data_IF_756712597760
#
_entry.id   IF_756712597760
#
_cell.length_a   1.000
_cell.length_b   1.000
_cell.length_c   1.000
_cell.angle_alpha   90.00
_cell.angle_beta   90.00
_cell.angle_gamma   90.00
#
_symmetry.space_group_name_H-M   'P 1'
#
loop_
_entity.id
_entity.type
_entity.pdbx_description
1 polymer ?
#
# COMPACT_ATOMS: atom_id res chain seq x y z
N UNK A 1 -31.74 -10.96 23.60
CA UNK A 1 -31.87 -11.46 22.85
C UNK A 1 -31.40 -13.00 22.71
N UNK A 2 -32.12 -13.75 22.11
CA UNK A 2 -31.92 -14.93 22.14
C UNK A 2 -31.18 -15.25 20.84
N UNK A 3 -29.57 -15.20 20.44
CA UNK A 3 -29.27 -15.92 19.39
C UNK A 3 -30.04 -16.70 18.77
N UNK A 4 -30.35 -16.52 17.29
CA UNK A 4 -31.24 -17.70 16.75
C UNK A 4 -30.30 -18.27 16.04
N UNK A 5 -29.97 -19.64 16.17
CA UNK A 5 -29.06 -20.51 15.64
C UNK A 5 -29.18 -21.19 13.78
N UNK A 6 -28.84 -20.42 13.15
CA UNK A 6 -29.09 -20.83 12.43
C UNK A 6 -29.40 -22.11 11.89
N UNK A 7 -29.56 -22.96 12.18
CA UNK A 7 -29.09 -24.64 11.98
C UNK A 7 -29.54 -24.99 10.57
N UNK A 8 -30.55 -24.41 9.52
CA UNK A 8 -30.17 -25.21 8.59
C UNK A 8 -28.92 -25.37 7.65
N UNK A 9 -27.81 -24.60 7.76
CA UNK A 9 -26.90 -24.32 6.86
C UNK A 9 -26.15 -25.52 7.22
N UNK A 10 -26.00 -26.17 7.68
CA UNK A 10 -25.11 -27.37 8.33
C UNK A 10 -25.57 -28.59 7.55
N UNK A 11 -27.17 -28.46 7.54
CA UNK A 11 -28.09 -29.94 6.95
C UNK A 11 -28.01 -29.81 5.09
N UNK A 12 -27.59 -28.88 4.83
CA UNK A 12 -27.24 -28.52 3.27
C UNK A 12 -26.08 -29.79 2.70
N UNK A 13 -26.53 -30.52 1.78
CA UNK A 13 -25.69 -31.09 1.07
C UNK A 13 -23.93 -30.44 1.07
N UNK A 14 -22.82 -30.77 0.69
CA UNK A 14 -21.58 -31.27 0.87
C UNK A 14 -21.18 -29.57 0.01
N UNK A 15 -21.94 -29.66 -1.32
CA UNK A 15 -21.59 -29.33 -3.04
C UNK A 15 -22.49 -27.69 -2.16
N UNK A 16 -23.36 -27.67 -1.81
CA UNK A 16 -24.16 -26.43 -1.99
C UNK A 16 -23.51 -25.74 -0.78
N UNK A 17 -22.92 -26.04 0.31
CA UNK A 17 -22.31 -25.27 1.67
C UNK A 17 -21.01 -24.86 0.58
N UNK A 18 -20.54 -25.94 -0.25
CA UNK A 18 -18.75 -25.20 -0.59
C UNK A 18 -19.09 -24.04 -1.66
N UNK A 19 -20.58 -24.02 -2.55
CA UNK A 19 -20.82 -23.02 -3.98
C UNK A 19 -21.28 -21.70 -2.66
N UNK A 20 -22.06 -21.90 -1.32
CA UNK A 20 -21.97 -21.08 -0.40
C UNK A 20 -20.40 -19.89 -0.03
N UNK A 21 -20.09 -20.99 0.53
CA UNK A 21 -18.60 -20.28 0.64
C UNK A 21 -17.64 -19.32 -0.20
N UNK A 22 -17.80 -20.47 -1.27
CA UNK A 22 -17.00 -19.48 -2.28
C UNK A 22 -17.58 -18.38 -2.88
N UNK A 23 -19.27 -18.14 -2.55
CA UNK A 23 -19.44 -17.11 -3.30
C UNK A 23 -19.21 -15.73 -1.80
N UNK A 24 -18.90 -16.09 -1.03
CA UNK A 24 -18.89 -15.17 -0.22
C UNK A 24 -17.69 -14.69 -0.15
N UNK A 25 -16.68 -14.98 -0.51
CA UNK A 25 -15.70 -14.72 -0.97
C UNK A 25 -15.25 -13.36 -2.38
N UNK A 26 -14.56 -12.64 -1.83
CA UNK A 26 -14.68 -11.05 -2.54
C UNK A 26 -14.81 -11.68 -3.64
N UNK A 27 -14.99 -11.09 -5.24
CA UNK A 27 -14.65 -11.29 -6.39
C UNK A 27 -12.80 -11.12 -6.66
N UNK A 28 -12.56 -11.90 -7.93
CA UNK A 28 -11.17 -11.78 -7.96
C UNK A 28 -11.02 -10.78 -8.98
N UNK A 29 -11.08 -9.23 -8.40
CA UNK A 29 -10.76 -8.03 -8.76
C UNK A 29 -9.25 -7.56 -8.51
N UNK A 30 -8.79 -6.46 -8.98
CA UNK A 30 -8.30 -5.74 -8.27
C UNK A 30 -8.39 -4.94 -7.58
N UNK A 31 -7.85 -5.14 -6.24
CA UNK A 31 -8.65 -4.42 -5.24
C UNK A 31 -7.76 -3.36 -4.60
N UNK A 32 -8.26 -2.66 -3.91
CA UNK A 32 -7.53 -1.24 -2.70
C UNK A 32 -8.03 -1.76 -1.46
N UNK A 33 -6.81 -1.45 -0.58
CA UNK A 33 -5.89 -2.08 0.49
C UNK A 33 -5.46 -0.84 1.21
N UNK A 34 -5.88 -0.50 2.25
CA UNK A 34 -5.19 1.08 2.93
C UNK A 34 -4.43 0.19 4.16
N UNK A 35 -3.13 0.94 4.40
CA UNK A 35 -2.77 0.62 5.34
C UNK A 35 -1.92 1.57 5.66
N UNK A 36 -1.56 2.23 6.85
CA UNK A 36 -0.45 3.07 7.87
C UNK A 36 0.54 2.51 7.87
N UNK A 37 1.67 3.23 7.32
CA UNK A 37 2.84 3.01 7.24
C UNK A 37 3.51 3.82 8.06
N UNK A 38 4.30 3.01 8.49
CA UNK A 38 4.88 3.84 9.86
C UNK A 38 6.62 3.39 9.89
N UNK A 39 7.47 3.97 10.65
CA UNK A 39 8.72 3.55 10.80
C UNK A 39 9.14 3.90 12.54
N UNK A 40 9.67 2.93 13.06
CA UNK A 40 10.23 3.47 14.43
C UNK A 40 11.36 4.06 14.53
N UNK A 41 12.10 4.55 13.80
CA UNK A 41 12.94 5.64 13.79
C UNK A 41 12.76 6.98 13.57
N UNK A 42 12.10 7.72 13.00
CA UNK A 42 11.43 9.22 12.65
C UNK A 42 10.05 9.20 13.72
N UNK A 43 9.47 8.15 14.68
CA UNK A 43 8.14 8.24 15.26
C UNK A 43 8.31 6.89 16.76
N UNK A 44 9.89 7.42 17.30
CA UNK A 44 9.76 6.58 18.42
C UNK A 44 8.84 6.94 19.39
N UNK A 45 8.69 7.53 19.65
CA UNK A 45 7.75 8.16 20.80
C UNK A 45 6.08 7.50 20.79
N UNK A 46 6.12 7.68 19.30
CA UNK A 46 4.95 6.55 18.92
C UNK A 46 4.74 5.03 18.60
N UNK A 47 5.59 4.58 18.61
CA UNK A 47 6.29 3.54 18.65
C UNK A 47 5.06 2.27 19.09
N UNK A 48 4.64 2.48 20.26
CA UNK A 48 3.86 1.72 21.29
C UNK A 48 2.61 1.78 20.35
N UNK A 49 1.88 2.42 20.37
CA UNK A 49 0.41 2.46 19.88
C UNK A 49 0.58 1.65 18.61
N UNK A 50 1.31 2.48 17.33
CA UNK A 50 1.80 2.03 16.25
C UNK A 50 1.76 -0.07 16.39
N UNK A 51 2.61 -0.49 17.29
CA UNK A 51 2.93 -1.91 17.23
C UNK A 51 1.27 -2.23 17.80
N UNK A 52 0.66 -1.97 18.48
CA UNK A 52 -0.62 -2.97 19.04
C UNK A 52 -1.59 -2.64 17.25
N UNK A 53 -1.23 -2.14 16.46
CA UNK A 53 -2.10 -2.11 15.21
C UNK A 53 -1.41 -2.75 14.23
N UNK A 54 -0.54 -3.34 14.60
CA UNK A 54 0.39 -3.41 13.22
C UNK A 54 0.19 -4.86 12.84
N UNK A 55 0.61 -5.21 11.25
CA UNK A 55 0.71 -6.35 10.72
C UNK A 55 1.54 -7.16 11.32
N UNK A 56 1.61 -8.51 11.88
CA UNK A 56 2.59 -9.11 12.44
C UNK A 56 3.56 -9.54 10.73
N UNK A 57 4.62 -9.36 11.61
CA UNK A 57 5.87 -9.55 10.45
C UNK A 57 7.43 -9.09 11.16
N UNK A 58 8.47 -9.07 10.39
CA UNK A 58 9.60 -9.15 10.99
C UNK A 58 10.38 -7.80 11.28
N UNK A 59 9.08 -6.92 10.39
CA UNK A 59 9.56 -5.73 10.65
C UNK A 59 9.44 -4.97 11.81
N UNK A 60 8.34 -5.98 12.87
CA UNK A 60 7.62 -5.44 14.11
C UNK A 60 9.36 -5.86 14.95
N UNK A 61 10.32 -6.75 14.86
CA UNK A 61 11.13 -7.34 15.70
C UNK A 61 12.74 -6.93 15.15
N UNK A 62 12.82 -6.11 14.08
CA UNK A 62 14.04 -5.31 13.59
C UNK A 62 14.03 -4.17 14.56
N UNK A 63 15.86 -3.54 14.57
CA UNK A 63 16.87 -2.62 15.55
C UNK A 63 15.88 -1.38 15.16
N UNK A 64 15.89 -1.34 13.72
CA UNK A 64 14.67 0.12 13.24
C UNK A 64 13.41 -0.47 12.55
N UNK A 65 12.40 -0.58 13.32
CA UNK A 65 11.78 -1.74 13.17
C UNK A 65 10.31 -0.77 12.03
N UNK A 66 10.35 -1.29 10.90
CA UNK A 66 9.48 -0.63 9.93
C UNK A 66 7.86 -1.47 9.34
N UNK A 67 7.11 -0.98 9.26
CA UNK A 67 6.36 -1.70 9.34
C UNK A 67 4.36 -0.91 8.62
N UNK A 68 3.28 -2.14 8.50
CA UNK A 68 1.97 -1.46 7.91
C UNK A 68 1.46 -1.88 9.08
N UNK A 69 0.12 -1.14 9.59
CA UNK A 69 -0.84 -0.98 10.36
C UNK A 69 -2.18 -0.88 9.96
N UNK A 70 -3.01 -0.85 11.11
CA UNK A 70 -4.84 -0.60 10.76
C UNK A 70 -4.70 0.69 9.93
N UNK A 71 -5.31 1.26 9.16
CA UNK A 71 -5.54 2.00 8.32
C UNK A 71 -6.05 3.19 8.99
N UNK A 72 -5.82 4.73 8.95
CA UNK A 72 -6.50 5.67 9.58
C UNK A 72 -7.61 5.92 8.57
N UNK A 73 -8.45 5.95 9.03
CA UNK A 73 -10.05 5.65 8.80
C UNK A 73 -11.16 7.22 8.97
N UNK A 74 -10.57 7.97 9.79
CA UNK A 74 -11.13 8.99 10.60
C UNK A 74 -9.96 10.16 10.08
N UNK A 75 -10.81 10.88 9.47
CA UNK A 75 -9.77 12.46 9.60
C UNK A 75 -9.79 13.33 11.08
N UNK A 76 -11.07 13.23 11.71
CA UNK A 76 -11.15 13.92 12.82
C UNK A 76 -9.73 13.44 13.93
N UNK A 77 -9.49 11.83 14.04
CA UNK A 77 -8.97 11.04 14.88
C UNK A 77 -7.16 9.99 14.23
N UNK A 78 -6.87 11.54 13.76
CA UNK A 78 -5.96 10.78 12.77
C UNK A 78 -4.57 9.88 13.17
N UNK A 79 -4.55 9.90 14.57
CA UNK A 79 -3.71 9.44 15.67
C UNK A 79 -4.17 7.85 15.85
N UNK A 80 -5.11 7.60 15.67
CA UNK A 80 -5.89 6.00 15.84
C UNK A 80 -6.26 5.35 15.01
N UNK A 81 -4.99 4.43 14.48
CA UNK A 81 -5.79 3.46 13.21
C UNK A 81 -6.42 2.36 13.72
N UNK A 82 -7.38 1.94 12.81
CA UNK A 82 -8.21 0.97 13.20
C UNK A 82 -8.94 -0.05 12.13
N UNK A 83 -8.88 -1.03 12.54
CA UNK A 83 -9.13 -2.40 11.25
C UNK A 83 -10.32 -2.29 11.31
N UNK A 84 -11.43 -2.01 12.48
CA UNK A 84 -12.91 -2.40 12.06
C UNK A 84 -13.50 -1.16 11.76
N UNK A 85 -12.96 -0.33 12.34
CA UNK A 85 -13.54 1.33 12.08
C UNK A 85 -14.06 2.04 10.69
N UNK A 86 -14.64 1.48 10.07
CA UNK A 86 -15.07 2.71 8.67
C UNK A 86 -13.46 1.99 7.89
N UNK A 87 -12.84 0.50 7.84
CA UNK A 87 -11.53 0.29 7.14
C UNK A 87 -12.48 0.22 5.69
N UNK A 88 -11.60 0.99 5.04
CA UNK A 88 -12.05 1.33 3.26
C UNK A 88 -11.53 0.18 2.74
N UNK A 89 -10.98 -1.11 2.90
CA UNK A 89 -10.12 -1.99 2.22
C UNK A 89 -10.91 -2.84 2.11
N UNK A 90 -10.64 -3.99 1.25
CA UNK A 90 -11.58 -4.81 0.53
C UNK A 90 -11.38 -6.46 1.13
N UNK A 91 -10.17 -6.32 1.77
CA UNK A 91 -9.43 -7.47 2.43
C UNK A 91 -10.47 -7.63 3.68
N UNK A 92 -11.09 -6.67 4.01
CA UNK A 92 -12.03 -6.99 5.11
C UNK A 92 -13.23 -7.69 4.83
N UNK A 93 -13.88 -7.34 3.57
CA UNK A 93 -15.05 -8.10 3.25
C UNK A 93 -14.96 -9.72 3.44
N UNK A 94 -13.75 -10.32 3.50
CA UNK A 94 -13.55 -11.83 3.22
C UNK A 94 -12.46 -12.18 4.93
N UNK A 95 -12.10 -11.38 5.58
CA UNK A 95 -11.20 -11.47 6.39
C UNK A 95 -11.76 -12.48 7.48
N UNK A 96 -13.55 -12.50 7.87
CA UNK A 96 -14.13 -13.14 8.55
C UNK A 96 -14.06 -14.92 8.39
N UNK A 97 -13.94 -15.00 7.15
CA UNK A 97 -14.13 -16.29 6.53
C UNK A 97 -12.70 -17.05 6.70
N UNK A 98 -11.65 -16.50 7.51
CA UNK A 98 -10.42 -17.49 7.46
C UNK A 98 -10.11 -17.89 9.10
N UNK A 99 -11.53 -17.46 10.25
CA UNK A 99 -11.49 -17.81 10.74
C UNK A 99 -13.43 -18.13 11.68
N UNK A 100 -13.86 -18.23 10.68
CA UNK A 100 -15.15 -18.31 11.33
C UNK A 100 -15.94 -20.24 11.23
N UNK A 101 -15.42 -20.82 10.36
CA UNK A 101 -15.23 -22.41 10.74
C UNK A 101 -14.10 -22.68 9.59
N UNK A 102 -14.26 -24.34 9.75
CA UNK A 102 -13.64 -25.17 9.06
C UNK A 102 -13.85 -24.97 7.28
N UNK A 103 -14.86 -25.27 6.97
CA UNK A 103 -15.27 -25.33 5.85
C UNK A 103 -14.76 -23.94 4.82
N UNK A 104 -14.96 -22.65 5.60
CA UNK A 104 -15.03 -21.54 5.28
C UNK A 104 -13.22 -21.23 4.80
N UNK A 105 -12.70 -21.53 6.03
CA UNK A 105 -10.84 -21.46 5.90
C UNK A 105 -10.28 -22.43 4.74
N UNK A 106 -11.37 -24.06 4.30
CA UNK A 106 -10.78 -24.20 3.42
C UNK A 106 -11.40 -23.48 2.22
N UNK A 107 -13.04 -22.97 1.90
CA UNK A 107 -12.76 -22.03 0.56
C UNK A 107 -12.00 -21.06 0.64
N UNK A 108 -11.23 -20.24 1.60
CA UNK A 108 -10.56 -19.31 1.64
C UNK A 108 -8.97 -19.94 0.84
N UNK A 109 -8.70 -21.44 1.02
CA UNK A 109 -7.18 -21.64 0.72
C UNK A 109 -7.73 -22.55 -0.68
N UNK A 110 -8.49 -22.59 -0.92
CA UNK A 110 -8.81 -23.23 -2.09
C UNK A 110 -9.35 -22.24 -3.43
N UNK A 111 -9.80 -20.53 -2.86
CA UNK A 111 -9.83 -19.62 -3.39
C UNK A 111 -8.23 -19.39 -4.02
N UNK A 112 -7.18 -18.60 -2.57
CA UNK A 112 -6.13 -17.81 -2.23
C UNK A 112 -5.00 -18.87 -2.73
N UNK A 113 -5.01 -20.15 -2.04
CA UNK A 113 -4.33 -20.92 -1.60
C UNK A 113 -2.57 -21.87 -2.40
N UNK A 114 -3.03 -21.31 -3.49
CA UNK A 114 -1.38 -21.27 -4.22
C UNK A 114 -0.36 -20.71 -3.80
N UNK A 115 -0.13 -20.64 -2.00
CA UNK A 115 1.09 -20.23 -1.56
C UNK A 115 2.07 -21.36 -1.83
N UNK A 116 3.18 -21.04 -3.07
CA UNK A 116 4.20 -22.24 -3.02
C UNK A 116 4.82 -21.60 -1.59
N UNK A 117 5.16 -22.74 -0.61
CA UNK A 117 6.07 -22.31 0.84
C UNK A 117 7.33 -22.48 -0.04
N UNK A 118 7.70 -20.72 -0.41
CA UNK A 118 8.85 -20.45 -0.24
C UNK A 118 9.82 -20.31 0.64
N UNK A 119 10.31 -21.23 1.08
CA UNK A 119 11.74 -21.43 2.35
C UNK A 119 10.95 -21.55 3.67
N UNK A 120 10.78 -22.68 4.07
CA UNK A 120 10.92 -23.18 5.34
C UNK A 120 12.87 -23.41 5.63
N UNK A 121 13.43 -22.28 5.79
CA UNK A 121 14.67 -22.78 5.87
C UNK A 121 15.06 -24.26 6.80
N UNK A 122 15.62 -25.15 6.61
CA UNK A 122 15.79 -25.96 7.57
C UNK A 122 17.01 -25.72 7.89
N UNK A 123 17.44 -25.87 9.18
CA UNK A 123 18.26 -25.03 10.33
C UNK A 123 19.91 -26.22 9.56
N UNK A 124 19.55 -27.50 9.23
CA UNK A 124 20.46 -27.71 8.49
C UNK A 124 21.76 -27.58 7.02
N UNK A 125 20.57 -26.31 6.50
CA UNK A 125 21.64 -26.09 5.17
C UNK A 125 22.39 -24.45 5.43
N UNK A 126 22.93 -24.90 6.85
CA UNK A 126 23.85 -23.39 7.09
C UNK A 126 25.00 -23.79 6.16
N UNK A 127 25.75 -24.69 6.08
CA UNK A 127 26.91 -25.48 6.13
C UNK A 127 27.55 -25.64 4.75
N UNK A 128 26.71 -26.38 3.81
CA UNK A 128 27.07 -26.42 2.16
C UNK A 128 27.13 -25.24 1.33
N UNK A 129 27.47 -24.90 0.51
CA UNK A 129 28.04 -23.50 -0.07
C UNK A 129 27.21 -22.91 -0.84
N UNK A 130 27.57 -21.83 -1.44
CA UNK A 130 26.65 -20.68 -2.08
C UNK A 130 25.87 -21.59 -3.49
N UNK A 131 25.52 -22.61 -3.67
CA UNK A 131 24.85 -22.30 -4.74
C UNK A 131 23.88 -21.76 -5.45
N UNK A 132 24.17 -20.67 -6.37
CA UNK A 132 23.14 -19.72 -6.66
C UNK A 132 22.19 -20.41 -7.26
N UNK A 133 20.99 -20.28 -6.00
CA UNK A 133 19.77 -20.39 -6.21
C UNK A 133 18.81 -19.32 -6.98
N UNK A 134 18.63 -19.90 -8.45
CA UNK A 134 17.63 -18.77 -9.09
C UNK A 134 16.57 -18.65 -8.16
N UNK A 135 16.52 -17.38 -8.35
CA UNK A 135 15.40 -16.18 -7.81
C UNK A 135 14.10 -17.32 -8.26
N UNK A 136 13.25 -17.53 -7.49
CA UNK A 136 12.11 -18.15 -7.61
C UNK A 136 11.72 -17.29 -8.93
N UNK A 137 10.47 -18.02 -9.82
CA UNK A 137 10.01 -17.27 -10.69
C UNK A 137 9.11 -16.40 -10.09
N UNK A 138 8.88 -15.03 -10.06
CA UNK A 138 7.76 -13.95 -9.74
C UNK A 138 6.82 -14.59 -8.97
N UNK A 139 6.63 -14.58 -7.80
CA UNK A 139 5.45 -15.12 -7.11
C UNK A 139 4.29 -14.41 -6.86
N UNK A 140 3.54 -14.10 -7.84
CA UNK A 140 2.13 -13.89 -8.43
C UNK A 140 0.65 -14.28 -7.16
N UNK A 141 1.27 -14.92 -6.01
CA UNK A 141 0.65 -15.92 -5.57
C UNK A 141 -0.04 -14.98 -4.17
N UNK A 142 -1.04 -14.94 -3.87
CA UNK A 142 -1.65 -14.34 -3.14
C UNK A 142 -1.05 -14.32 -1.41
N UNK A 143 -0.81 -13.44 -0.93
CA UNK A 143 -0.38 -12.86 0.35
C UNK A 143 -1.53 -13.08 1.55
N UNK A 144 -1.25 -13.62 2.50
CA UNK A 144 -1.62 -13.92 4.02
C UNK A 144 -1.09 -12.93 4.84
N UNK A 145 -2.07 -11.72 4.89
CA UNK A 145 -1.32 -11.19 6.73
C UNK A 145 -2.32 -11.10 7.48
N UNK A 146 -0.99 -10.77 9.17
CA UNK A 146 -2.06 -10.93 10.25
C UNK A 146 -2.01 -9.73 10.84
N UNK A 147 -3.64 -9.44 11.00
CA UNK A 147 -4.06 -8.32 11.99
C UNK A 147 -3.83 -9.00 13.89
N UNK A 148 -2.93 -8.10 14.58
CA UNK A 148 -3.25 -8.08 15.65
C UNK A 148 -4.23 -6.71 16.20
N UNK A 149 -5.06 -7.01 16.79
CA UNK A 149 -5.83 -5.90 17.69
C UNK A 149 -6.01 -6.40 19.63
N UNK A 150 -5.78 -5.56 19.90
CA UNK A 150 -6.52 -6.01 21.52
C UNK A 150 -5.98 -7.79 21.72
N UNK A 151 -5.33 -8.13 21.44
CA UNK A 151 -4.45 -9.91 21.57
C UNK A 151 -5.49 -10.69 20.99
N UNK A 152 -6.44 -10.34 19.80
CA UNK A 152 -7.15 -10.89 18.76
C UNK A 152 -6.44 -10.80 17.54
N UNK A 153 -6.45 -12.30 17.04
CA UNK A 153 -5.75 -12.65 15.48
C UNK A 153 -6.79 -12.47 14.93
N UNK A 154 -6.59 -11.86 13.87
CA UNK A 154 -7.42 -11.94 12.73
C UNK A 154 -6.61 -12.15 11.61
N UNK A 155 -6.78 -12.68 10.65
CA UNK A 155 -6.32 -12.65 8.80
C UNK A 155 -6.64 -11.62 7.80
N UNK A 156 -6.61 -11.76 6.90
CA UNK A 156 -6.63 -10.77 5.42
C UNK A 156 -5.80 -11.51 4.36
N UNK A 157 -6.06 -11.49 3.64
CA UNK A 157 -5.54 -11.67 1.86
C UNK A 157 -5.51 -10.46 0.97
N UNK A 158 -4.67 -10.53 0.34
CA UNK A 158 -4.28 -9.46 -0.91
C UNK A 158 -3.03 -10.21 -1.74
N UNK A 159 -3.48 -9.80 -3.32
CA UNK A 159 -3.04 -9.92 -4.42
C UNK A 159 -1.79 -8.81 -4.66
N UNK A 160 -0.67 -9.09 -4.28
CA UNK A 160 0.46 -7.84 -4.32
C UNK A 160 0.61 -7.63 -5.65
N UNK A 161 0.64 -8.82 -6.61
CA UNK A 161 0.84 -8.31 -7.87
C UNK A 161 -0.09 -7.29 -8.98
N UNK A 162 -1.48 -7.17 -8.19
CA UNK A 162 -2.53 -6.86 -9.10
C UNK A 162 -3.34 -5.74 -7.95
N UNK A 163 -3.61 -5.66 -6.54
CA UNK A 163 -3.88 -5.06 -5.59
C UNK A 163 -2.97 -3.32 -5.92
N UNK A 164 -4.33 -2.51 -5.44
CA UNK A 164 -3.68 -1.37 -4.76
C UNK A 164 -3.26 -1.27 -3.13
N UNK A 165 -2.32 -0.80 -3.22
CA UNK A 165 -1.80 -0.72 -1.77
C UNK A 165 -1.56 0.73 -1.22
N UNK A 166 -2.89 1.32 -0.67
CA UNK A 166 -2.84 2.91 -0.28
C UNK A 166 -1.85 2.88 1.19
N UNK A 167 -1.14 3.69 0.78
CA UNK A 167 -0.17 3.74 2.21
C UNK A 167 -0.05 5.16 2.84
N UNK A 168 -0.44 4.99 3.86
CA UNK A 168 -0.59 6.44 4.59
C UNK A 168 0.16 6.92 5.79
N UNK A 169 1.26 7.52 5.36
CA UNK A 169 2.33 8.11 6.13
C UNK A 169 2.08 8.30 7.31
N UNK A 170 2.49 8.08 9.14
CA UNK A 170 2.28 8.52 10.36
C UNK A 170 3.49 9.60 10.60
N UNK A 171 3.00 9.99 11.94
CA UNK A 171 3.62 10.28 12.19
C UNK A 171 3.87 11.97 11.99
N UNK A 172 3.75 13.07 12.46
CA UNK A 172 4.56 14.95 12.69
C UNK A 172 5.69 15.24 10.95
N UNK A 173 5.85 14.30 10.81
CA UNK A 173 7.05 14.38 9.76
C UNK A 173 6.44 13.52 8.40
N UNK A 174 5.60 12.10 8.67
CA UNK A 174 5.31 11.43 7.85
C UNK A 174 6.11 10.93 6.81
N UNK A 175 7.09 11.02 7.31
CA UNK A 175 8.62 10.31 6.80
C UNK A 175 8.60 8.69 6.79
N UNK A 176 8.98 7.88 5.99
CA UNK A 176 8.67 6.82 5.79
C UNK A 176 10.31 5.81 4.98
N UNK A 177 10.55 4.74 5.38
CA UNK A 177 11.73 4.01 4.90
C UNK A 177 11.24 2.94 4.23
N UNK A 178 11.63 3.77 2.64
CA UNK A 178 10.34 2.49 1.55
C UNK A 178 11.34 1.18 1.61
N UNK A 179 12.70 1.39 1.38
CA UNK A 179 13.21 0.10 1.96
C UNK A 179 13.06 -0.81 2.93
N UNK A 180 13.00 0.31 4.03
CA UNK A 180 12.48 -1.06 5.13
C UNK A 180 11.68 -1.74 4.74
N UNK A 181 10.34 -1.03 3.85
CA UNK A 181 8.94 -1.89 3.72
C UNK A 181 9.02 -3.09 2.44
N UNK A 182 10.43 -3.17 1.54
CA UNK A 182 10.79 -3.42 0.72
C UNK A 182 10.85 -5.38 1.66
N UNK A 183 12.06 -4.65 2.45
CA UNK A 183 13.31 -6.00 3.42
C UNK A 183 11.96 -6.61 4.39
N UNK A 184 10.98 -5.87 5.01
CA UNK A 184 10.54 -6.33 6.45
C UNK A 184 8.95 -6.54 6.07
N UNK A 185 8.16 -6.07 5.46
CA UNK A 185 6.90 -6.37 5.37
C UNK A 185 6.19 -7.84 4.66
N UNK A 186 5.98 -8.20 5.28
CA UNK A 186 5.87 -9.79 4.46
C UNK A 186 4.87 -10.17 3.72
N UNK A 187 3.58 -8.92 3.19
CA UNK A 187 2.92 -9.42 2.19
C UNK A 187 3.68 -8.53 1.06
N UNK A 188 4.42 -8.02 1.25
CA UNK A 188 5.50 -7.46 -0.09
C UNK A 188 6.90 -8.37 -0.52
N UNK A 189 6.87 -9.45 0.60
CA UNK A 189 8.55 -10.13 0.35
C UNK A 189 8.79 -11.23 0.58
N UNK A 190 8.23 -12.60 0.22
CA UNK A 190 8.21 -13.64 0.84
C UNK A 190 8.88 -14.51 -0.78
N UNK A 191 9.71 -14.17 -1.45
CA UNK A 191 10.59 -14.87 -2.21
C UNK A 191 10.32 -14.84 -3.73
N UNK A 192 9.83 -13.55 -4.29
CA UNK A 192 9.37 -13.25 -5.86
C UNK A 192 9.73 -12.20 -6.22
N UNK A 193 9.40 -10.90 -5.28
CA UNK A 193 9.68 -9.53 -5.55
C UNK A 193 8.14 -9.26 -6.49
N UNK A 194 6.68 -9.27 -6.27
CA UNK A 194 5.88 -8.94 -7.12
C UNK A 194 6.18 -7.43 -6.76
N UNK A 195 5.61 -6.99 -8.20
CA UNK A 195 6.23 -5.33 -8.40
C UNK A 195 4.32 -4.64 -7.81
N UNK A 196 4.18 -4.28 -6.45
CA UNK A 196 3.37 -3.90 -6.21
C UNK A 196 2.21 -2.34 -6.95
N UNK A 197 0.94 -1.93 -7.00
CA UNK A 197 0.50 -0.73 -6.91
C UNK A 197 0.87 -0.34 -5.82
N UNK A 198 1.64 0.70 -5.32
CA UNK A 198 1.43 1.86 -4.81
C UNK A 198 0.64 3.09 -4.47
N UNK A 199 -0.28 3.27 -4.15
CA UNK A 199 -0.69 4.65 -3.69
C UNK A 199 -0.57 5.71 -2.35
N UNK A 200 -0.62 6.83 -2.71
CA UNK A 200 -0.52 8.08 -2.17
C UNK A 200 -1.88 8.95 -1.89
N UNK A 201 -2.00 9.03 -1.09
CA UNK A 201 -3.62 10.13 -0.97
C UNK A 201 -2.50 11.45 -0.88
N UNK A 202 -3.44 12.26 -2.16
CA UNK A 202 -2.53 13.59 -2.19
C UNK A 202 -3.14 14.56 -1.17
N UNK A 203 -2.68 15.34 -0.65
CA UNK A 203 -2.82 16.01 0.22
C UNK A 203 -2.13 17.31 0.10
N UNK A 204 -3.02 18.62 -0.62
CA UNK A 204 -2.87 19.58 -1.48
C UNK A 204 -1.87 20.86 -0.51
N UNK A 205 -2.04 20.72 1.08
CA UNK A 205 -0.94 21.04 1.60
C UNK A 205 0.45 20.82 1.04
N UNK A 206 0.68 19.79 0.19
CA UNK A 206 2.44 19.56 0.03
C UNK A 206 2.70 20.80 -1.26
N UNK A 207 1.48 21.64 -1.96
CA UNK A 207 1.92 22.64 -2.83
C UNK A 207 2.08 23.88 -1.72
N UNK A 208 2.17 23.83 -0.55
CA UNK A 208 2.53 25.18 -0.13
C UNK A 208 4.38 24.43 0.08
N UNK A 209 4.66 25.98 -0.63
CA UNK A 209 5.72 25.45 -0.93
C UNK A 209 7.04 26.18 0.60
N UNK A 210 7.43 25.34 1.47
CA UNK A 210 8.71 26.05 2.42
C UNK A 210 10.20 26.35 1.68
N UNK A 211 9.89 27.55 1.33
CA UNK A 211 11.01 28.00 0.80
C UNK A 211 13.11 27.11 1.55
N UNK A 212 12.01 26.72 2.67
CA UNK A 212 13.54 25.99 3.23
C UNK A 212 14.04 24.45 3.51
N UNK A 213 12.97 23.99 2.20
CA UNK A 213 12.86 22.31 1.84
C UNK A 213 14.29 21.74 2.10
N UNK A 214 14.65 22.57 0.99
CA UNK A 214 16.12 22.10 1.06
C UNK A 214 17.49 22.53 1.56
N UNK A 215 16.83 23.42 2.34
CA UNK A 215 18.12 24.06 3.38
C UNK A 215 17.99 23.48 4.50
N UNK A 216 16.67 22.63 5.17
CA UNK A 216 16.97 21.98 6.26
C UNK A 216 17.76 20.58 6.39
N UNK A 217 18.23 20.40 4.98
CA UNK A 217 18.50 18.86 4.82
C UNK A 217 20.38 18.99 5.24
N UNK A 218 20.59 20.08 5.10
CA UNK A 218 21.84 20.70 5.49
C UNK A 218 22.68 20.78 6.99
N UNK A 219 22.09 19.99 7.79
CA UNK A 219 22.52 19.99 9.29
C UNK A 219 22.25 18.20 10.12
N UNK A 220 21.83 17.59 9.18
CA UNK A 220 20.84 16.18 9.56
C UNK A 220 22.25 15.15 9.89
N UNK A 221 22.77 14.77 10.19
CA UNK A 221 23.78 13.23 10.54
C UNK A 221 24.13 12.26 9.28
N UNK A 222 25.57 12.20 8.60
CA UNK A 222 25.31 11.58 7.35
C UNK A 222 24.56 10.37 7.21
N UNK A 223 24.34 9.29 8.11
CA UNK A 223 23.50 8.39 8.37
C UNK A 223 22.28 8.41 8.35
N UNK A 224 21.53 9.31 8.59
CA UNK A 224 19.67 9.32 8.12
C UNK A 224 19.69 9.93 6.71
N UNK A 225 20.47 9.68 6.19
CA UNK A 225 20.59 10.07 3.97
C UNK A 225 20.38 8.67 3.56
N UNK A 226 20.94 7.76 4.07
CA UNK A 226 21.18 6.45 3.68
C UNK A 226 19.67 5.43 3.71
N UNK A 227 18.55 6.18 4.64
CA UNK A 227 17.24 5.74 4.83
C UNK A 227 16.50 6.12 4.36
N UNK A 228 16.66 7.27 3.81
CA UNK A 228 15.59 8.11 3.10
C UNK A 228 15.03 8.98 4.39
N UNK A 229 15.48 9.23 5.63
CA UNK A 229 14.86 9.84 6.50
C UNK A 229 14.76 11.43 6.45
N UNK A 230 16.34 12.14 5.82
CA UNK A 230 16.00 13.67 5.51
C UNK A 230 14.98 14.42 5.40
N UNK A 231 13.87 13.89 4.36
CA UNK A 231 12.75 15.44 4.36
C UNK A 231 11.64 14.80 5.37
N UNK A 232 11.79 15.65 6.38
CA UNK A 232 10.21 15.88 7.31
C UNK A 232 8.91 16.14 7.11
N UNK A 233 8.43 16.04 5.64
CA UNK A 233 8.23 16.48 5.39
C UNK A 233 6.71 15.31 4.23
N UNK A 234 6.12 15.74 4.06
CA UNK A 234 4.77 15.32 3.02
C UNK A 234 5.50 15.15 1.53
N UNK A 235 5.74 15.91 1.41
CA UNK A 235 6.49 16.15 -0.36
C UNK A 235 7.65 15.47 -0.74
N UNK A 236 8.14 15.72 0.92
CA UNK A 236 9.63 14.98 0.95
C UNK A 236 9.41 13.15 0.93
N UNK A 237 8.15 13.05 1.07
CA UNK A 237 7.72 11.24 1.19
C UNK A 237 7.28 10.97 -0.05
N UNK A 238 6.60 11.85 -1.01
CA UNK A 238 6.05 11.32 -2.27
C UNK A 238 7.70 11.43 -3.01
N UNK A 239 8.43 12.68 -2.82
CA UNK A 239 9.27 12.96 -3.55
C UNK A 239 10.35 11.42 -3.37
N UNK A 240 10.77 11.20 -2.40
CA UNK A 240 11.23 9.40 -2.49
C UNK A 240 10.50 8.21 -2.74
N UNK A 241 8.98 8.55 -2.46
CA UNK A 241 8.26 7.32 -3.35
C UNK A 241 8.59 7.47 -4.94
N UNK A 242 8.77 8.83 -5.84
CA UNK A 242 9.00 8.81 -6.93
C UNK A 242 10.12 8.45 -7.15
N UNK A 243 11.59 8.26 -6.60
CA UNK A 243 12.86 8.04 -6.81
C UNK A 243 12.43 6.35 -6.90
N UNK A 244 13.99 5.99 -7.43
CA UNK A 244 14.54 4.74 -7.78
C UNK A 244 14.03 4.02 -6.05
N UNK A 245 14.02 4.53 -5.43
CA UNK A 245 13.94 4.05 -4.09
C UNK A 245 12.56 2.74 -4.17
N UNK A 246 11.77 3.24 -4.28
CA UNK A 246 10.43 2.48 -5.09
C UNK A 246 10.47 1.73 -6.16
N UNK A 247 11.08 2.12 -7.12
CA UNK A 247 11.22 1.87 -8.39
C UNK A 247 11.65 0.33 -8.78
N UNK A 248 12.60 0.10 -7.78
CA UNK A 248 13.37 -1.33 -7.24
C UNK A 248 12.02 -2.17 -6.94
N UNK A 249 11.07 -2.19 -6.47
CA UNK A 249 10.06 -3.03 -5.70
C UNK A 249 8.70 -2.74 -6.53
N UNK A 250 8.17 -1.35 -6.57
CA UNK A 250 6.61 -0.88 -6.62
C UNK A 250 6.58 -0.91 -8.40
N UNK A 251 5.39 -1.51 -9.02
CA UNK A 251 4.86 -1.13 -10.61
C UNK A 251 4.64 0.33 -10.86
N UNK A 252 4.28 0.40 -10.04
CA UNK A 252 3.67 2.07 -10.38
C UNK A 252 2.86 2.76 -8.89
N UNK A 253 3.50 3.90 -8.79
CA UNK A 253 3.15 5.25 -7.61
C UNK A 253 1.45 5.64 -8.25
N UNK A 254 0.82 5.81 -7.33
CA UNK A 254 -0.23 6.45 -8.07
C UNK A 254 -0.56 7.33 -6.99
N UNK A 255 -1.21 8.96 -7.18
CA UNK A 255 -1.51 9.48 -6.38
C UNK A 255 -3.21 9.70 -6.64
N UNK A 256 -3.77 9.36 -5.17
CA UNK A 256 -5.41 9.26 -5.07
C UNK A 256 -5.70 10.62 -5.08
N UNK A 257 -6.59 11.85 -5.90
CA UNK A 257 -7.09 12.51 -5.53
C UNK A 257 -8.53 13.04 -5.31
N UNK A 258 -9.23 12.57 -4.27
CA UNK A 258 -10.73 12.55 -3.89
C UNK A 258 -11.56 13.71 -4.04
N UNK A 259 -11.18 15.16 -4.60
CA UNK A 259 -11.07 15.98 -5.68
C UNK A 259 -11.69 15.37 -7.04
N UNK A 260 -11.13 14.87 -7.73
CA UNK A 260 -11.66 14.49 -8.58
C UNK A 260 -12.92 13.57 -8.91
N UNK A 261 -13.76 14.33 -9.49
CA UNK A 261 -15.14 13.48 -10.03
C UNK A 261 -15.44 13.02 -11.32
N UNK A 262 -16.68 12.21 -11.78
CA UNK A 262 -17.20 11.95 -13.43
C UNK A 262 -17.83 13.13 -13.14
N UNK A 263 -17.62 13.33 -14.81
CA UNK A 263 -18.96 14.20 -15.56
C UNK A 263 -20.64 13.97 -15.75
N UNK A 264 -21.01 14.21 -15.15
CA UNK A 264 -22.19 13.41 -15.63
C UNK A 264 -22.74 13.32 -16.95
N UNK A 265 -22.04 13.92 -18.04
CA UNK A 265 -22.76 14.53 -19.50
C UNK A 265 -21.67 13.38 -19.83
N UNK A 266 -20.89 12.63 -19.38
CA UNK A 266 -19.48 11.90 -19.88
C UNK A 266 -19.51 10.77 -19.37
N UNK A 267 -20.29 10.51 -18.34
CA UNK A 267 -20.57 9.10 -17.14
C UNK A 267 -20.26 7.54 -18.32
N UNK A 268 -21.04 7.50 -19.38
CA UNK A 268 -20.91 6.74 -20.04
C UNK A 268 -19.35 6.19 -20.91
N UNK A 269 -18.57 6.91 -20.92
CA UNK A 269 -17.25 7.04 -21.74
C UNK A 269 -16.03 6.17 -21.38
N UNK A 270 -15.67 5.35 -21.53
CA UNK A 270 -14.47 4.91 -22.20
C UNK A 270 -13.44 4.05 -20.82
N UNK A 271 -14.10 3.73 -19.52
CA UNK A 271 -13.57 2.74 -18.54
C UNK A 271 -12.92 1.45 -19.28
N UNK A 272 -13.07 1.07 -20.47
CA UNK A 272 -12.86 -0.47 -20.11
C UNK A 272 -11.29 -0.85 -20.31
N UNK A 273 -10.85 0.08 -20.79
CA UNK A 273 -9.11 0.07 -21.06
C UNK A 273 -8.09 0.70 -19.29
N UNK A 274 -8.86 1.88 -18.73
CA UNK A 274 -8.50 2.16 -17.26
C UNK A 274 -7.90 1.20 -16.24
N UNK A 275 -6.80 1.18 -15.60
CA UNK A 275 -6.51 0.72 -14.75
C UNK A 275 -8.14 0.79 -13.41
N UNK A 276 -8.23 -0.10 -13.06
CA UNK A 276 -9.36 0.11 -11.69
C UNK A 276 -9.10 -0.74 -10.81
N UNK A 277 -9.08 -0.02 -10.00
CA UNK A 277 -9.35 -1.02 -8.30
C UNK A 277 -10.53 -0.81 -7.73
N UNK A 278 -11.40 -2.17 -7.31
CA UNK A 278 -12.22 -2.32 -6.13
C UNK A 278 -11.61 -1.67 -5.00
N UNK A 279 -12.30 -0.29 -4.49
CA UNK A 279 -12.49 -0.50 -2.97
C UNK A 279 -14.24 -0.56 -2.17
N UNK A 280 -13.86 -0.73 -1.31
CA UNK A 280 -15.36 -0.64 -0.16
C UNK A 280 -15.99 0.17 -0.44
N UNK A 281 -17.48 -0.20 -1.24
CA UNK A 281 -18.23 1.18 -1.76
C UNK A 281 -17.64 2.20 -2.34
N UNK A 282 -16.35 2.45 -3.03
CA UNK A 282 -15.99 2.94 -4.45
C UNK A 282 -15.00 1.84 -5.21
N UNK A 283 -14.44 2.92 -6.57
CA UNK A 283 -13.71 2.32 -7.48
C UNK A 283 -12.48 3.76 -7.51
N UNK A 284 -11.22 3.23 -7.65
CA UNK A 284 -10.28 3.76 -8.29
C UNK A 284 -9.75 3.76 -8.74
N UNK A 285 -10.22 4.98 -9.63
CA UNK A 285 -10.13 4.46 -11.51
C UNK A 285 -8.71 5.67 -12.53
N UNK A 286 -7.91 5.39 -12.95
CA UNK A 286 -7.41 5.76 -13.60
C UNK A 286 -7.50 6.73 -14.47
N UNK A 287 -7.05 8.00 -14.78
CA UNK A 287 -6.85 8.77 -15.26
C UNK A 287 -5.71 9.54 -15.81
N UNK A 288 -5.51 9.38 -17.45
CA UNK A 288 -4.67 9.28 -18.38
C UNK A 288 -3.67 10.68 -18.48
N UNK A 289 -4.43 12.05 -18.48
CA UNK A 289 -3.83 13.32 -18.31
C UNK A 289 -4.57 14.42 -17.91
N UNK A 290 -4.46 15.79 -18.32
CA UNK A 290 -5.54 16.88 -17.86
C UNK A 290 -6.30 17.08 -18.83
N UNK A 291 -6.59 16.58 -20.48
CA UNK A 291 -7.37 16.18 -21.53
C UNK A 291 -7.70 14.90 -21.08
N UNK A 292 -8.12 14.49 -19.99
CA UNK A 292 -9.02 13.35 -20.10
C UNK A 292 -10.47 13.51 -19.96
N UNK A 293 -11.24 13.24 -21.33
CA UNK A 293 -12.53 13.72 -21.35
C UNK A 293 -13.48 12.97 -19.92
N UNK A 294 -14.50 13.70 -19.54
CA UNK A 294 -15.44 13.40 -18.62
C UNK A 294 -15.10 13.24 -17.04
N UNK A 295 -13.96 13.97 -16.79
CA UNK A 295 -13.37 14.07 -15.75
C UNK A 295 -13.79 15.84 -15.02
N UNK A 296 -14.02 16.03 -14.05
CA UNK A 296 -14.32 17.28 -13.44
C UNK A 296 -12.92 17.40 -12.30
N UNK A 297 -12.08 18.11 -12.31
CA UNK A 297 -10.99 18.79 -11.76
C UNK A 297 -11.12 19.43 -10.28
N UNK A 298 -11.12 19.15 -9.02
CA UNK A 298 -11.54 20.08 -7.80
C UNK A 298 -11.39 21.57 -7.82
N UNK A 299 -10.23 21.79 -8.52
CA UNK A 299 -9.99 23.07 -8.57
C UNK A 299 -9.35 23.33 -10.11
N UNK A 300 -9.64 25.23 -10.34
CA UNK A 300 -9.26 25.72 -11.42
C UNK A 300 -7.78 26.54 -11.36
N UNK A 301 -7.43 26.43 -10.56
CA UNK A 301 -6.21 27.14 -10.32
C UNK A 301 -4.82 26.09 -10.69
N UNK A 302 -3.94 26.15 -11.61
CA UNK A 302 -3.06 24.89 -12.09
C UNK A 302 -2.25 24.50 -10.68
N UNK A 303 -1.77 25.87 -10.16
CA UNK A 303 -1.02 25.77 -8.83
C UNK A 303 -1.87 24.93 -7.47
N UNK A 304 -2.63 24.22 -7.61
CA UNK A 304 -3.51 23.74 -6.52
C UNK A 304 -3.89 22.29 -7.00
N UNK A 305 -3.78 22.15 -8.27
CA UNK A 305 -4.35 21.12 -9.11
C UNK A 305 -3.41 19.80 -8.80
N UNK A 306 -3.66 18.45 -8.80
CA UNK A 306 -2.91 17.51 -9.24
C UNK A 306 -2.12 17.37 -10.47
N UNK A 307 -1.92 18.46 -11.37
CA UNK A 307 -1.54 18.69 -12.57
C UNK A 307 0.20 19.60 -11.90
N UNK A 308 -0.67 20.45 -10.88
CA UNK A 308 0.93 21.44 -10.68
C UNK A 308 1.18 20.90 -10.06
N UNK A 309 0.93 19.84 -9.11
CA UNK A 309 1.38 18.85 -7.98
C UNK A 309 2.78 18.02 -8.67
N UNK A 310 2.16 17.24 -9.67
CA UNK A 310 2.63 16.01 -10.24
C UNK A 310 4.22 17.14 -11.00
N UNK A 311 4.12 18.26 -12.14
CA UNK A 311 4.58 19.35 -12.57
C UNK A 311 5.79 19.85 -11.42
N UNK A 312 5.62 20.35 -10.32
CA UNK A 312 6.53 20.42 -9.53
C UNK A 312 7.58 19.53 -8.78
N UNK A 313 6.59 18.09 -8.57
CA UNK A 313 7.32 17.04 -8.26
C UNK A 313 8.30 16.85 -8.79
N UNK A 314 8.29 16.69 -10.70
CA UNK A 314 9.07 16.29 -11.89
C UNK A 314 10.42 17.74 -12.05
N UNK A 315 10.25 18.96 -11.70
CA UNK A 315 10.86 19.95 -11.43
C UNK A 315 12.32 19.62 -10.42
N UNK A 316 11.48 19.29 -9.48
CA UNK A 316 12.14 18.46 -8.06
C UNK A 316 12.88 17.32 -8.50
N UNK A 317 12.71 16.78 -9.64
CA UNK A 317 13.23 15.21 -9.70
C UNK A 317 14.44 15.87 -10.33
N UNK A 318 14.15 16.39 -11.44
CA UNK A 318 15.15 16.96 -12.63
C UNK A 318 16.33 17.96 -11.77
N UNK A 319 15.97 18.92 -11.01
CA UNK A 319 16.89 19.72 -9.77
C UNK A 319 17.83 18.59 -9.17
N UNK A 320 17.51 17.51 -8.64
CA UNK A 320 18.22 16.65 -7.83
C UNK A 320 18.72 15.67 -8.60
N UNK A 321 18.44 15.35 -9.95
CA UNK A 321 19.43 14.71 -10.66
C UNK A 321 20.65 15.52 -11.02
N UNK A 322 20.21 16.63 -10.86
CA UNK A 322 21.94 17.86 -11.52
C UNK A 322 22.87 17.86 -10.16
N UNK A 323 22.16 17.49 -8.86
CA UNK A 323 22.91 18.07 -7.89
C UNK A 323 24.30 16.86 -7.45
N UNK A 324 25.47 17.57 -8.13
CA UNK A 324 26.32 16.75 -7.74
C UNK A 324 26.65 16.71 -6.38
N UNK A 325 26.54 17.28 -5.49
CA UNK A 325 27.31 16.81 -3.96
C UNK A 325 26.36 15.23 -3.57
N UNK A 326 25.27 15.40 -4.31
CA UNK A 326 24.56 13.93 -4.23
C UNK A 326 24.77 12.73 -4.87
N UNK A 327 25.38 13.11 -6.14
CA UNK A 327 25.60 11.81 -6.93
C UNK A 327 27.10 11.23 -6.26
N UNK A 328 27.69 11.82 -5.84
CA UNK A 328 29.08 10.98 -5.19
C UNK A 328 28.64 10.13 -4.15
N UNK A 329 27.23 9.80 -3.58
CA UNK A 329 26.80 9.14 -2.58
C UNK A 329 26.16 7.76 -2.70
N UNK A 330 24.72 8.40 -4.03
CA UNK A 330 23.99 7.48 -4.51
C UNK A 330 24.05 7.75 -5.91
N UNK A 331 23.94 6.47 -6.08
CA UNK A 331 24.13 6.11 -7.54
C UNK A 331 22.86 5.95 -7.95
N UNK A 332 22.12 6.99 -9.00
CA UNK A 332 20.87 7.25 -9.15
C UNK A 332 21.08 6.30 -10.69
N UNK A 333 19.99 5.29 -10.66
CA UNK A 333 19.77 4.75 -11.88
C UNK A 333 19.09 5.72 -12.85
N UNK A 334 18.88 5.35 -14.09
CA UNK A 334 18.60 6.66 -14.96
C UNK A 334 17.04 6.19 -14.47
N UNK A 335 16.20 7.52 -15.22
CA UNK A 335 14.72 8.13 -14.97
C UNK A 335 13.62 6.90 -15.39
N UNK A 336 14.29 5.46 -16.00
CA UNK A 336 13.55 4.69 -16.75
C UNK A 336 13.54 3.65 -16.05
N UNK A 337 14.19 3.46 -14.69
CA UNK A 337 13.76 2.53 -13.38
C UNK A 337 13.10 3.11 -12.04
N UNK A 338 12.58 4.07 -12.50
CA UNK A 338 11.69 4.65 -11.35
C UNK A 338 10.17 4.53 -11.33
N UNK A 339 9.32 3.95 -10.64
CA UNK A 339 7.97 3.61 -10.69
C UNK A 339 7.28 4.09 -12.10
N UNK A 340 6.21 4.03 -12.64
CA UNK A 340 5.69 4.98 -13.32
C UNK A 340 4.50 5.65 -12.40
N UNK A 341 4.59 6.80 -12.49
CA UNK A 341 3.38 7.72 -11.96
C UNK A 341 2.05 7.84 -12.45
N UNK A 342 0.73 7.59 -11.88
CA UNK A 342 -0.69 8.30 -11.92
C UNK A 342 -1.55 8.40 -11.50
N UNK A 343 -2.16 8.63 -11.72
CA UNK A 343 -3.22 9.37 -10.95
C UNK A 343 -4.87 8.67 -10.59
N UNK A 344 -5.82 8.56 -9.94
CA UNK A 344 -6.57 7.65 -9.52
C UNK A 344 -7.34 8.64 -9.36
N UNK A 345 -8.79 8.75 -9.47
CA UNK A 345 -9.81 9.40 -9.24
C UNK A 345 -10.89 8.29 -7.82
N UNK A 346 -11.63 8.55 -7.26
CA UNK A 346 -12.40 7.39 -6.04
C UNK A 346 -13.55 7.58 -6.43
N UNK A 347 -14.33 6.60 -7.58
CA UNK A 347 -15.72 7.25 -7.67
C UNK A 347 -16.81 6.03 -6.54
N UNK A 348 -17.86 6.66 -5.69
CA UNK A 348 -18.75 5.67 -5.26
C UNK A 348 -19.13 5.02 -5.41
N UNK A 349 -19.18 3.53 -5.34
CA UNK A 349 -20.17 2.41 -5.84
C UNK A 349 -21.65 3.04 -5.98
N UNK A 350 -22.51 2.83 -7.47
CA UNK A 350 -23.81 3.55 -7.49
C UNK A 350 -24.93 2.91 -6.42
#
# INVERSE_FOLDING_TARGET
MTLITFHPFVRLPRELRDLIWDAAIRPDVPSAHFFTAWDGVSNAHKFPIMVEFSVAGRGVRSTAPCGLAAPRCNSAEPERPSWFDNNPSVYMEDSGLWTACKESREAMIRRFGNHKVAYQKSPEDSEAGVEYLKPPEFNDAPATGTMIQNGKIQYFTVCPSTDLFCLQPFGEHKAVCWKGFEEDVPIFNELGSPKPNIALELNPSWMDDDPNFLKRGRRVPKYYWALGLYYRSEMGCTFYAATDILGRWASKLWFIDYRIRRDPEFASVGDKWRTTFQGRGCKFIEIYDRLDPGWIWGHDRPETSIHGFLERLDEKLEEYSQDTFLSEWITFPPREDAPRIGILACIPDD
#
